data_IF_775555204695
#
_entry.id   IF_775555204695
#
_cell.length_a   1.000
_cell.length_b   1.000
_cell.length_c   1.000
_cell.angle_alpha   90.00
_cell.angle_beta   90.00
_cell.angle_gamma   90.00
#
_symmetry.space_group_name_H-M   'P 1'
#
loop_
_entity.id
_entity.type
_entity.pdbx_description
1 polymer ?
#
# COMPACT_ATOMS: atom_id res chain seq x y z
N UNK A 1 -1.87 -19.70 -25.14
CA UNK A 1 -1.12 -18.25 -24.35
C UNK A 1 -2.03 -17.79 -23.85
N UNK A 2 -1.41 -16.45 -22.94
CA UNK A 2 -1.82 -15.36 -22.16
C UNK A 2 -3.04 -16.28 -20.97
N UNK A 3 -2.17 -16.20 -20.19
CA UNK A 3 -2.92 -16.17 -18.51
C UNK A 3 -1.79 -15.84 -17.33
N UNK A 4 -1.19 -14.55 -17.54
CA UNK A 4 -0.49 -14.03 -16.52
C UNK A 4 -0.52 -12.37 -17.15
N UNK A 5 -1.20 -11.84 -18.23
CA UNK A 5 -1.65 -10.74 -17.95
C UNK A 5 -3.23 -9.94 -16.94
N UNK A 6 -3.59 -11.05 -17.08
CA UNK A 6 -4.54 -10.56 -15.87
C UNK A 6 -4.58 -10.30 -14.57
N UNK A 7 -3.39 -11.16 -13.55
CA UNK A 7 -3.11 -10.88 -12.68
C UNK A 7 -2.24 -9.58 -12.31
N UNK A 8 -1.43 -9.28 -12.79
CA UNK A 8 -0.76 -7.83 -12.58
C UNK A 8 -1.32 -6.90 -12.56
N UNK A 9 -2.11 -6.27 -14.40
CA UNK A 9 -3.01 -5.36 -14.30
C UNK A 9 -4.16 -5.46 -13.30
N UNK A 10 -4.11 -6.21 -12.90
CA UNK A 10 -5.64 -6.21 -11.37
C UNK A 10 -5.00 -5.69 -10.17
N UNK A 11 -3.90 -5.98 -9.78
CA UNK A 11 -2.67 -5.32 -8.73
C UNK A 11 -2.96 -3.77 -9.10
N UNK A 12 -2.53 -3.41 -10.24
CA UNK A 12 -2.43 -1.86 -10.85
C UNK A 12 -3.93 -1.02 -10.17
N UNK A 13 -4.89 -1.64 -10.69
CA UNK A 13 -6.85 -1.22 -10.95
C UNK A 13 -6.73 -1.21 -9.48
N UNK A 14 -6.23 -2.04 -8.19
CA UNK A 14 -6.62 -2.18 -7.27
C UNK A 14 -5.96 -1.01 -6.13
N UNK A 15 -4.55 -1.00 -6.85
CA UNK A 15 -3.18 0.03 -6.07
C UNK A 15 -4.06 1.32 -6.36
N UNK A 16 -4.77 1.57 -7.40
CA UNK A 16 -5.06 2.79 -8.21
C UNK A 16 -6.39 3.54 -7.21
N UNK A 17 -7.46 2.60 -7.15
CA UNK A 17 -8.71 2.56 -6.16
C UNK A 17 -8.28 2.88 -4.75
N UNK A 18 -6.84 2.01 -3.98
CA UNK A 18 -6.81 2.80 -2.87
C UNK A 18 -5.85 3.84 -2.47
N UNK A 19 -5.14 4.39 -3.99
CA UNK A 19 -4.49 5.72 -3.93
C UNK A 19 -5.52 7.03 -3.70
N UNK A 20 -6.95 6.50 -4.95
CA UNK A 20 -7.85 7.56 -4.95
C UNK A 20 -8.89 7.61 -3.28
N UNK A 21 -8.93 6.72 -2.61
CA UNK A 21 -9.29 6.42 -1.83
C UNK A 21 -8.73 7.06 -0.34
N UNK A 22 -7.11 7.30 -0.98
CA UNK A 22 -6.33 8.36 0.42
C UNK A 22 -6.18 9.45 -0.10
N UNK A 23 -6.76 9.58 -1.54
CA UNK A 23 -6.83 11.06 -1.71
C UNK A 23 -8.11 11.81 -1.37
N UNK A 24 -8.80 10.85 -1.56
CA UNK A 24 -10.24 11.49 -1.16
C UNK A 24 -10.08 11.97 0.56
N UNK A 25 -9.74 10.95 1.30
CA UNK A 25 -10.12 11.26 2.53
C UNK A 25 -8.85 12.15 3.23
N UNK A 26 -7.31 12.37 2.86
CA UNK A 26 -6.48 12.75 3.47
C UNK A 26 -5.96 13.72 2.77
N UNK A 27 -6.36 13.62 0.90
CA UNK A 27 -5.34 14.41 -0.10
C UNK A 27 -4.13 13.94 -0.90
N UNK A 28 -3.77 14.85 -2.05
CA UNK A 28 -2.88 13.79 -2.80
C UNK A 28 -1.34 13.58 -2.28
N UNK A 29 -0.66 14.54 -1.31
CA UNK A 29 0.45 14.89 -0.66
C UNK A 29 0.58 13.78 -0.06
N UNK A 30 -0.40 13.46 0.65
CA UNK A 30 -0.29 12.27 1.84
C UNK A 30 -0.37 11.04 1.61
N UNK A 31 -1.62 10.66 0.45
CA UNK A 31 -1.39 9.37 -0.72
C UNK A 31 0.27 9.09 -1.33
N UNK A 32 0.49 10.52 -2.23
CA UNK A 32 2.22 10.11 -2.37
C UNK A 32 2.88 9.52 -1.73
N UNK A 33 2.68 10.54 -0.63
CA UNK A 33 4.15 10.17 0.75
C UNK A 33 3.95 8.24 1.41
N UNK A 34 2.72 8.10 1.21
CA UNK A 34 2.51 7.04 1.89
C UNK A 34 2.97 5.86 1.01
N UNK A 35 2.59 5.85 -0.45
CA UNK A 35 2.70 5.07 -1.24
C UNK A 35 4.64 5.27 -1.73
N UNK A 36 5.30 6.12 -1.46
CA UNK A 36 6.61 6.08 -1.39
C UNK A 36 7.78 5.39 -0.32
N UNK A 37 6.43 5.71 0.77
CA UNK A 37 6.99 4.99 2.05
C UNK A 37 7.07 3.62 2.10
N UNK A 38 6.03 2.83 1.37
CA UNK A 38 5.58 1.57 1.46
C UNK A 38 6.11 0.83 0.39
N UNK A 39 6.80 1.81 -0.77
CA UNK A 39 7.53 1.07 -1.99
C UNK A 39 9.21 1.02 -1.13
N UNK A 40 9.44 2.07 -0.54
CA UNK A 40 10.77 1.89 0.20
C UNK A 40 10.48 0.87 1.10
N UNK A 41 9.97 0.63 1.94
CA UNK A 41 9.89 -0.41 2.43
C UNK A 41 9.88 -2.00 2.06
N UNK A 42 9.28 -2.00 0.44
CA UNK A 42 9.25 -3.13 -0.29
C UNK A 42 11.30 -3.51 -0.39
N UNK A 43 11.62 -1.67 -0.79
CA UNK A 43 13.06 -2.07 -1.75
C UNK A 43 13.70 -2.57 -0.60
N UNK A 44 13.52 -1.92 0.52
CA UNK A 44 14.65 -2.16 2.15
C UNK A 44 14.33 -3.97 2.29
N UNK A 45 12.99 -4.71 2.15
CA UNK A 45 12.88 -5.94 2.30
C UNK A 45 12.61 -5.86 3.92
N UNK A 46 12.03 -4.68 4.39
CA UNK A 46 11.32 -4.53 5.99
C UNK A 46 9.66 -4.44 5.41
N UNK A 47 8.89 -5.37 6.48
CA UNK A 47 7.71 -5.53 6.45
C UNK A 47 6.94 -4.14 6.74
N UNK A 48 5.94 -3.86 6.34
CA UNK A 48 5.34 -2.53 6.56
C UNK A 48 4.53 -3.45 8.13
N UNK A 49 5.32 -2.50 9.74
CA UNK A 49 4.86 -3.10 10.69
C UNK A 49 3.57 -2.51 11.22
N UNK A 50 2.94 -3.10 10.79
CA UNK A 50 1.37 -3.26 11.85
C UNK A 50 1.85 -2.99 13.09
N UNK A 51 2.24 -2.23 13.84
CA UNK A 51 2.00 -2.17 15.39
C UNK A 51 0.73 -1.97 15.76
N UNK A 52 -0.01 -3.17 15.79
CA UNK A 52 -1.01 -3.62 16.81
C UNK A 52 -0.62 -4.90 17.35
N UNK A 53 0.17 -4.58 18.29
CA UNK A 53 0.25 -5.26 19.57
C UNK A 53 -0.30 -4.47 20.97
N UNK A 54 -1.46 -4.56 21.69
CA UNK A 54 -1.86 -3.92 22.61
C UNK A 54 -0.74 -4.80 23.35
N UNK A 55 -0.08 -3.86 24.63
CA UNK A 55 1.06 -4.23 25.52
C UNK A 55 -0.17 -4.81 26.08
N UNK A 56 0.02 -6.43 26.33
CA UNK A 56 -0.80 -6.95 27.73
C UNK A 56 -0.33 -6.25 28.87
N UNK A 57 -0.68 -5.23 29.48
CA UNK A 57 -0.77 -4.71 30.96
C UNK A 57 -0.40 -5.90 32.01
N UNK A 58 0.91 -5.79 32.84
CA UNK A 58 1.32 -6.40 33.85
C UNK A 58 0.32 -5.23 34.92
#
# INVERSE_FOLDING_TARGET
MTTDATTKEAFFERLGALSDEMIGAYGRDFAMGALIVAARCIAQGQPVENESTPANSP
#
